data_IF_078312192627
#
_entry.id   IF_078312192627
#
_cell.length_a   1.000
_cell.length_b   1.000
_cell.length_c   1.000
_cell.angle_alpha   90.00
_cell.angle_beta   90.00
_cell.angle_gamma   90.00
#
_symmetry.space_group_name_H-M   'P 1'
#
loop_
_entity.id
_entity.type
_entity.pdbx_description
1 polymer ?
#
# COMPACT_ATOMS: atom_id res chain seq x y z
N UNK A 1 -79.95 -5.42 87.36
CA UNK A 1 -81.15 -5.74 87.10
C UNK A 1 -82.14 -4.95 85.86
N UNK A 2 -82.40 -4.69 85.03
CA UNK A 2 -83.08 -4.06 83.64
C UNK A 2 -82.77 -3.47 82.75
N UNK A 3 -82.42 -3.15 81.47
CA UNK A 3 -83.54 -3.21 80.80
C UNK A 3 -83.56 -1.63 79.68
N UNK A 4 -82.93 -1.80 79.16
CA UNK A 4 -83.15 -1.82 77.31
C UNK A 4 -83.91 -1.50 76.99
N UNK A 5 -83.70 -0.30 76.01
CA UNK A 5 -84.22 -0.07 74.42
C UNK A 5 -83.37 0.90 73.88
N UNK A 6 -82.53 -0.09 72.82
CA UNK A 6 -82.88 -0.40 71.46
C UNK A 6 -83.34 1.47 70.44
N UNK A 7 -82.65 2.28 69.89
CA UNK A 7 -83.40 2.52 68.99
C UNK A 7 -82.28 2.98 68.11
N UNK A 8 -82.79 1.70 66.63
CA UNK A 8 -82.43 1.75 65.24
C UNK A 8 -82.35 3.01 64.56
N UNK A 9 -81.34 3.52 63.99
CA UNK A 9 -81.89 4.66 63.00
C UNK A 9 -81.10 4.23 61.96
N UNK A 10 -81.34 3.41 60.52
CA UNK A 10 -81.05 2.85 59.85
C UNK A 10 -80.91 4.05 58.62
N UNK A 11 -79.76 4.73 58.28
CA UNK A 11 -79.05 5.83 57.84
C UNK A 11 -78.31 5.14 56.69
N UNK A 12 -79.51 5.09 55.35
CA UNK A 12 -79.09 4.60 54.24
C UNK A 12 -78.59 5.88 53.72
N UNK A 13 -77.04 5.96 53.22
CA UNK A 13 -76.57 6.91 52.88
C UNK A 13 -75.08 6.59 51.52
N UNK A 14 -75.61 6.37 50.23
CA UNK A 14 -74.54 6.93 49.32
C UNK A 14 -73.26 5.74 49.41
N UNK A 15 -72.71 4.42 48.67
CA UNK A 15 -71.34 4.01 48.21
C UNK A 15 -71.38 4.80 47.25
N UNK A 16 -69.94 5.87 47.77
CA UNK A 16 -69.71 6.46 46.30
C UNK A 16 -68.34 5.73 46.43
N UNK A 17 -68.09 5.11 44.75
CA UNK A 17 -67.40 4.38 43.78
C UNK A 17 -66.33 5.50 44.25
N UNK A 18 -65.51 4.26 44.42
CA UNK A 18 -63.73 5.23 43.75
C UNK A 18 -63.10 6.10 42.70
N UNK A 19 -63.07 6.73 42.52
CA UNK A 19 -61.63 7.38 41.50
C UNK A 19 -60.61 7.40 42.09
N UNK A 20 -59.89 6.97 42.59
CA UNK A 20 -58.41 6.60 42.88
C UNK A 20 -57.89 7.48 41.62
N UNK A 21 -56.90 8.36 41.13
CA UNK A 21 -55.98 8.69 39.87
C UNK A 21 -55.67 7.13 39.45
N UNK A 22 -55.74 7.01 38.18
CA UNK A 22 -54.88 6.14 37.49
C UNK A 22 -53.65 6.48 38.25
N UNK A 23 -52.56 5.78 38.71
CA UNK A 23 -51.25 6.58 38.40
C UNK A 23 -50.99 6.30 37.15
N UNK A 24 -50.31 7.78 37.07
CA UNK A 24 -49.99 8.08 35.93
C UNK A 24 -48.62 6.80 35.46
N UNK A 25 -48.69 6.43 34.42
CA UNK A 25 -47.29 5.72 34.24
C UNK A 25 -46.18 6.32 34.20
N UNK A 26 -44.57 6.29 34.88
CA UNK A 26 -43.62 7.41 34.64
C UNK A 26 -43.00 7.47 32.99
N UNK A 27 -43.20 8.53 32.85
CA UNK A 27 -42.78 8.88 31.58
C UNK A 27 -41.48 7.90 31.22
N UNK A 28 -41.43 7.47 29.77
CA UNK A 28 -40.60 6.40 29.05
C UNK A 28 -39.27 6.77 29.74
N UNK A 29 -38.25 6.21 29.74
CA UNK A 29 -36.81 6.57 29.82
C UNK A 29 -36.34 7.25 28.63
N UNK A 30 -35.40 8.66 28.65
CA UNK A 30 -35.20 9.14 27.30
C UNK A 30 -34.14 7.94 26.73
N UNK A 31 -34.37 7.80 25.26
CA UNK A 31 -33.98 7.73 24.48
C UNK A 31 -32.20 7.73 24.80
N UNK A 32 -31.65 5.92 24.39
CA UNK A 32 -30.38 6.17 25.33
C UNK A 32 -29.47 6.81 24.11
N UNK A 33 -28.80 7.50 24.57
CA UNK A 33 -27.71 8.44 23.31
C UNK A 33 -27.24 7.64 22.34
N UNK A 34 -27.15 8.46 21.54
CA UNK A 34 -26.92 7.61 20.18
C UNK A 34 -25.53 7.58 20.42
N UNK A 35 -24.69 6.46 20.20
CA UNK A 35 -23.31 5.51 20.04
C UNK A 35 -22.65 6.51 19.01
N UNK A 36 -21.55 7.25 18.96
CA UNK A 36 -21.08 8.14 18.27
C UNK A 36 -20.01 7.27 17.65
N UNK A 37 -20.20 6.56 16.83
CA UNK A 37 -18.97 5.77 16.50
C UNK A 37 -17.62 6.73 15.88
N UNK A 38 -16.92 6.27 16.65
CA UNK A 38 -15.28 7.20 15.90
C UNK A 38 -14.43 6.43 14.73
N UNK A 39 -14.86 6.69 13.80
CA UNK A 39 -13.92 6.27 12.58
C UNK A 39 -13.32 6.45 12.33
N UNK A 40 -12.17 5.72 12.58
CA UNK A 40 -10.19 5.78 12.06
C UNK A 40 -10.30 6.85 11.25
N UNK A 41 -9.15 7.33 10.93
CA UNK A 41 -8.92 7.91 9.72
C UNK A 41 -8.11 6.51 8.59
N UNK A 42 -8.79 6.46 7.33
CA UNK A 42 -7.96 5.60 6.48
C UNK A 42 -6.25 5.90 6.04
N UNK A 43 -5.57 4.57 6.09
CA UNK A 43 -4.02 4.38 5.82
C UNK A 43 -4.29 5.28 4.84
N UNK A 44 -2.96 6.16 4.89
CA UNK A 44 -2.07 6.64 3.58
C UNK A 44 -1.13 6.02 3.00
N UNK A 45 -0.96 6.21 1.97
CA UNK A 45 0.76 5.81 1.08
C UNK A 45 1.27 5.93 2.05
N UNK A 46 2.72 4.93 2.06
CA UNK A 46 3.90 5.56 2.45
C UNK A 46 4.53 6.56 1.35
N UNK A 47 5.73 7.47 1.88
CA UNK A 47 6.53 8.30 1.42
C UNK A 47 5.64 9.00 0.07
N UNK A 48 4.41 9.55 0.77
CA UNK A 48 3.73 10.51 -0.36
C UNK A 48 3.41 9.72 -1.43
N UNK A 49 3.41 8.21 -1.61
CA UNK A 49 3.29 7.68 -2.87
C UNK A 49 1.66 7.85 -3.57
N UNK A 50 1.29 7.57 -4.90
CA UNK A 50 0.48 7.52 -5.53
C UNK A 50 -0.48 6.41 -5.45
N UNK A 51 -2.00 7.06 -4.54
CA UNK A 51 -2.63 5.64 -4.31
C UNK A 51 -3.21 4.45 -5.51
N UNK A 52 -2.00 5.09 -6.68
CA UNK A 52 -2.13 3.86 -8.01
C UNK A 52 -1.09 3.18 -8.00
N UNK A 53 -0.10 3.72 -7.20
CA UNK A 53 1.39 2.89 -7.45
C UNK A 53 1.44 1.41 -7.98
N UNK A 54 1.80 1.16 -8.98
CA UNK A 54 2.58 -0.63 -9.22
C UNK A 54 3.25 -0.88 -8.33
N UNK A 55 2.88 -2.40 -8.17
CA UNK A 55 4.22 -2.90 -7.41
C UNK A 55 5.03 -4.07 -8.64
N UNK A 56 6.14 -3.60 -8.37
CA UNK A 56 6.89 -4.62 -9.23
C UNK A 56 6.03 -6.44 -8.53
N UNK A 57 6.50 -7.47 -9.38
CA UNK A 57 6.42 -8.90 -9.39
C UNK A 57 7.17 -9.35 -7.91
N UNK A 58 6.62 -10.43 -7.57
CA UNK A 58 7.11 -11.21 -6.60
C UNK A 58 8.01 -12.28 -7.17
N UNK A 59 9.09 -12.57 -6.25
CA UNK A 59 9.76 -14.00 -6.83
C UNK A 59 9.21 -15.22 -6.22
N UNK A 60 9.89 -15.85 -6.25
CA UNK A 60 9.13 -17.49 -5.56
C UNK A 60 9.38 -17.59 -4.62
N UNK A 61 10.60 -16.59 -3.70
CA UNK A 61 10.69 -16.40 -2.52
C UNK A 61 10.08 -15.34 -1.47
N UNK A 62 9.73 -14.78 -2.22
CA UNK A 62 8.51 -13.59 -1.58
C UNK A 62 8.74 -12.37 -1.87
N UNK A 63 10.36 -11.85 -2.41
CA UNK A 63 10.64 -10.88 -2.62
C UNK A 63 10.19 -9.86 -3.68
N UNK A 64 10.03 -9.14 -3.69
CA UNK A 64 10.20 -7.75 -4.50
C UNK A 64 11.21 -8.34 -5.63
N UNK A 65 10.68 -8.46 -7.10
CA UNK A 65 12.16 -8.29 -8.24
C UNK A 65 12.42 -7.35 -8.63
N UNK A 66 13.57 -6.31 -8.65
CA UNK A 66 13.83 -5.25 -9.23
C UNK A 66 14.71 -5.72 -10.40
N UNK A 67 15.21 -3.72 -11.42
CA UNK A 67 16.38 -4.40 -12.33
C UNK A 67 17.69 -4.76 -11.31
N UNK A 68 17.69 -4.97 -10.49
CA UNK A 68 18.78 -5.11 -9.36
C UNK A 68 19.02 -6.48 -9.12
N UNK A 69 18.00 -7.32 -8.81
CA UNK A 69 17.51 -8.51 -8.54
C UNK A 69 18.24 -9.66 -9.48
N UNK A 70 19.36 -10.45 -8.31
CA UNK A 70 20.24 -11.52 -8.67
C UNK A 70 21.23 -11.09 -9.49
N UNK A 71 21.46 -10.15 -9.82
CA UNK A 71 22.63 -9.50 -10.56
C UNK A 71 24.05 -9.54 -9.71
N UNK A 72 24.88 -9.91 -10.70
CA UNK A 72 26.12 -10.23 -10.00
C UNK A 72 27.32 -9.78 -11.14
N UNK A 73 28.72 -9.70 -10.52
CA UNK A 73 30.03 -9.12 -11.90
C UNK A 73 29.69 -8.17 -11.84
N UNK A 74 30.39 -8.43 -13.28
CA UNK A 74 30.49 -6.63 -14.12
C UNK A 74 29.45 -6.19 -14.51
N UNK A 75 28.03 -6.91 -14.31
CA UNK A 75 27.01 -6.25 -14.17
C UNK A 75 26.38 -5.55 -13.45
N UNK A 76 27.07 -6.00 -12.14
CA UNK A 76 26.11 -5.60 -10.69
C UNK A 76 27.49 -4.53 -10.81
N UNK A 77 28.01 -3.71 -10.58
CA UNK A 77 29.25 -3.07 -10.93
C UNK A 77 28.74 -1.81 -11.66
N UNK A 78 28.52 -2.07 -13.02
CA UNK A 78 28.19 -1.32 -13.59
C UNK A 78 26.69 -0.67 -13.65
N UNK A 79 25.46 -1.39 -12.67
CA UNK A 79 24.66 -0.71 -12.48
C UNK A 79 24.22 -0.36 -11.36
N UNK A 80 25.05 -0.26 -10.06
CA UNK A 80 25.70 0.24 -8.94
C UNK A 80 26.06 1.88 -9.79
N UNK A 81 26.95 1.42 -10.69
CA UNK A 81 27.73 2.84 -10.80
C UNK A 81 26.61 3.58 -11.31
N UNK A 82 25.44 3.51 -11.79
CA UNK A 82 24.64 4.12 -12.05
C UNK A 82 23.54 4.48 -11.05
N UNK A 83 23.18 3.73 -10.42
CA UNK A 83 22.61 3.96 -9.32
C UNK A 83 22.95 5.23 -8.17
N UNK A 84 24.70 4.77 -8.09
CA UNK A 84 25.72 5.87 -7.46
C UNK A 84 25.58 7.47 -7.86
N UNK A 85 25.22 7.41 -9.51
CA UNK A 85 25.35 8.48 -10.16
C UNK A 85 23.96 9.26 -10.50
N UNK A 86 23.22 8.78 -10.32
CA UNK A 86 21.86 9.17 -9.90
C UNK A 86 21.49 9.78 -8.28
N UNK A 87 22.20 9.05 -7.41
CA UNK A 87 22.36 9.93 -6.16
C UNK A 87 23.06 11.10 -6.13
N UNK A 88 24.86 11.50 -6.64
CA UNK A 88 25.46 12.63 -6.85
C UNK A 88 24.52 13.61 -7.45
N UNK A 89 24.01 13.24 -8.45
CA UNK A 89 23.05 14.41 -9.33
C UNK A 89 21.99 14.65 -8.26
N UNK A 90 20.67 13.87 -7.93
CA UNK A 90 19.64 14.08 -7.14
C UNK A 90 19.56 13.98 -5.68
N UNK A 91 20.55 13.53 -4.91
CA UNK A 91 20.47 13.67 -3.94
C UNK A 91 21.21 15.38 -3.18
N UNK A 92 20.50 15.90 -2.11
CA UNK A 92 20.69 17.11 -1.47
C UNK A 92 20.51 16.83 -0.51
N UNK A 93 20.98 18.30 0.17
CA UNK A 93 21.18 18.26 2.17
C UNK A 93 22.72 17.78 2.54
N UNK A 94 22.59 17.46 3.94
CA UNK A 94 24.12 17.66 4.59
C UNK A 94 25.08 16.71 3.77
N UNK A 95 24.77 15.29 3.45
CA UNK A 95 25.02 14.20 3.22
C UNK A 95 26.26 14.53 1.09
N UNK A 96 25.56 15.85 0.80
CA UNK A 96 25.62 16.15 -0.64
C UNK A 96 27.21 16.31 -0.95
N UNK A 97 27.73 16.97 0.03
CA UNK A 97 29.16 16.79 -0.72
C UNK A 97 30.21 15.84 -0.47
N UNK A 98 29.92 15.17 0.45
CA UNK A 98 30.72 13.87 1.15
C UNK A 98 30.42 12.76 0.19
N UNK A 99 28.89 12.57 -0.10
CA UNK A 99 28.46 11.65 -1.62
C UNK A 99 28.72 12.08 -2.91
N UNK A 100 28.85 13.37 -3.36
CA UNK A 100 30.19 14.10 -4.40
C UNK A 100 30.82 13.32 -4.55
N UNK A 101 31.92 14.33 -3.34
CA UNK A 101 33.66 13.61 -3.47
C UNK A 101 33.50 12.24 -3.43
N UNK A 102 33.00 10.77 -2.99
CA UNK A 102 33.03 9.72 -2.82
C UNK A 102 32.76 9.32 -4.25
N UNK A 103 31.75 9.68 -5.24
CA UNK A 103 31.57 9.34 -6.50
C UNK A 103 32.76 9.99 -7.71
N UNK A 104 33.14 10.50 -7.27
CA UNK A 104 33.51 11.56 -8.05
C UNK A 104 35.64 10.78 -7.75
N UNK A 105 35.71 10.16 -6.93
CA UNK A 105 36.85 9.41 -6.39
C UNK A 105 36.45 8.12 -7.00
N UNK A 106 35.11 7.34 -7.41
CA UNK A 106 35.27 5.79 -7.56
C UNK A 106 35.01 6.29 -8.57
N UNK A 107 34.91 7.74 -9.58
CA UNK A 107 35.34 7.13 -11.76
C UNK A 107 36.54 7.20 -11.51
N UNK A 108 37.54 8.35 -10.53
CA UNK A 108 38.84 8.43 -10.98
C UNK A 108 39.69 7.11 -10.57
N UNK A 109 39.19 6.48 -9.70
CA UNK A 109 39.70 5.07 -9.12
C UNK A 109 39.82 3.87 -9.95
N UNK A 110 38.65 4.18 -10.62
CA UNK A 110 38.01 2.30 -10.84
C UNK A 110 37.67 2.89 -12.40
N UNK A 111 37.87 3.95 -12.94
CA UNK A 111 37.60 4.30 -14.38
C UNK A 111 38.11 3.31 -15.45
N UNK A 112 39.31 2.43 -15.28
CA UNK A 112 39.24 1.39 -16.49
C UNK A 112 37.89 0.44 -16.11
N UNK A 113 37.70 0.06 -15.01
CA UNK A 113 36.68 -1.02 -14.76
C UNK A 113 35.45 -0.57 -14.85
N UNK A 114 35.01 0.54 -14.81
CA UNK A 114 33.88 0.69 -15.49
C UNK A 114 33.48 1.18 -16.73
N UNK A 115 34.66 1.33 -17.77
CA UNK A 115 34.51 1.38 -19.19
C UNK A 115 34.45 -0.29 -19.26
N UNK A 116 35.43 -0.50 -18.76
CA UNK A 116 35.41 -2.43 -18.79
C UNK A 116 33.76 -2.75 -18.74
N UNK A 117 33.66 -2.76 -17.90
CA UNK A 117 32.06 -3.35 -17.39
C UNK A 117 30.68 -3.28 -17.97
N UNK A 118 31.07 -1.58 -18.67
CA UNK A 118 30.06 -0.99 -19.76
C UNK A 118 29.63 -1.94 -20.93
N UNK A 119 31.47 -2.10 -21.22
CA UNK A 119 31.58 -2.78 -22.55
C UNK A 119 31.19 -4.41 -22.98
N UNK A 120 31.15 -5.31 -21.21
CA UNK A 120 30.90 -6.55 -20.64
C UNK A 120 29.03 -6.68 -21.16
N UNK A 121 28.77 -5.28 -20.32
CA UNK A 121 27.59 -5.40 -20.30
C UNK A 121 26.39 -5.06 -21.94
N UNK A 122 27.43 -4.35 -22.75
CA UNK A 122 26.99 -4.32 -24.36
C UNK A 122 26.92 -5.30 -24.99
N UNK A 123 27.87 -6.34 -24.80
CA UNK A 123 28.19 -7.51 -25.37
C UNK A 123 27.15 -8.56 -25.21
N UNK A 124 26.59 -8.44 -23.82
CA UNK A 124 26.01 -9.55 -22.91
C UNK A 124 24.49 -9.28 -24.04
N UNK A 125 24.11 -8.19 -23.81
CA UNK A 125 22.49 -7.53 -24.05
C UNK A 125 22.54 -7.54 -25.35
N UNK A 126 23.72 -6.80 -26.10
CA UNK A 126 23.55 -7.58 -27.68
C UNK A 126 23.46 -9.01 -28.39
N UNK A 127 24.26 -10.18 -27.68
CA UNK A 127 24.33 -11.24 -27.57
C UNK A 127 22.93 -12.13 -27.18
N UNK A 128 22.20 -11.17 -26.03
CA UNK A 128 21.06 -11.79 -26.11
C UNK A 128 19.66 -10.82 -26.79
N UNK A 129 19.89 -9.88 -27.47
CA UNK A 129 18.82 -9.47 -28.05
C UNK A 129 19.28 -9.42 -29.90
N UNK A 130 20.39 -10.34 -30.10
CA UNK A 130 20.65 -10.63 -31.67
C UNK A 130 21.25 -8.89 -32.44
N UNK A 131 21.98 -7.99 -31.70
CA UNK A 131 21.77 -6.59 -31.78
C UNK A 131 23.26 -6.44 -31.53
N UNK A 132 23.66 -5.01 -31.85
CA UNK A 132 25.19 -4.49 -31.13
C UNK A 132 24.87 -4.15 -29.74
N UNK A 133 23.86 -4.27 -28.82
CA UNK A 133 24.17 -3.80 -27.79
C UNK A 133 23.57 -2.58 -27.35
N UNK A 134 24.05 -1.53 -28.22
CA UNK A 134 23.82 -0.22 -27.71
C UNK A 134 22.53 0.38 -27.24
N UNK A 135 21.37 0.04 -27.90
CA UNK A 135 20.10 0.38 -27.73
C UNK A 135 19.62 -0.35 -26.84
N UNK A 136 20.17 -1.30 -26.22
CA UNK A 136 19.14 -2.49 -25.26
C UNK A 136 20.32 -1.57 -23.66
N UNK A 137 21.80 -1.34 -24.35
CA UNK A 137 21.72 -0.65 -22.53
C UNK A 137 21.20 0.66 -22.37
N UNK A 138 21.25 1.42 -23.53
CA UNK A 138 20.54 2.95 -23.55
C UNK A 138 19.45 2.64 -22.44
N UNK A 139 18.37 1.97 -22.95
CA UNK A 139 16.85 1.32 -22.65
C UNK A 139 17.45 1.01 -21.06
N UNK A 140 18.10 -0.06 -20.83
CA UNK A 140 18.54 -0.56 -19.06
C UNK A 140 19.24 0.91 -18.70
N UNK A 141 19.78 1.29 -19.30
CA UNK A 141 20.26 2.42 -18.17
C UNK A 141 19.35 3.36 -17.80
N UNK A 142 18.45 3.97 -18.79
CA UNK A 142 17.26 4.61 -18.84
C UNK A 142 16.22 4.07 -17.75
N UNK A 143 15.72 2.69 -17.54
CA UNK A 143 15.22 2.05 -16.91
C UNK A 143 15.57 1.99 -15.28
N UNK A 144 17.01 2.12 -15.13
CA UNK A 144 17.80 1.89 -13.72
C UNK A 144 17.37 3.65 -13.21
N UNK A 145 17.72 4.71 -13.84
CA UNK A 145 17.80 6.26 -13.59
C UNK A 145 16.40 6.35 -13.57
N UNK A 146 15.16 5.76 -14.00
CA UNK A 146 13.95 6.29 -13.51
C UNK A 146 13.74 5.16 -12.30
N UNK A 147 14.23 3.84 -12.09
CA UNK A 147 14.52 3.13 -10.65
C UNK A 147 14.72 3.75 -9.67
N UNK A 148 15.98 4.39 -9.87
CA UNK A 148 16.71 4.58 -9.04
C UNK A 148 16.08 6.44 -8.44
N UNK A 149 15.19 7.02 -9.43
CA UNK A 149 15.36 8.11 -9.17
C UNK A 149 13.26 8.40 -8.23
N UNK A 150 12.81 7.09 -8.05
CA UNK A 150 11.46 6.80 -7.78
C UNK A 150 11.06 7.90 -5.95
N UNK A 151 10.50 8.51 -6.30
CA UNK A 151 10.43 9.67 -4.63
C UNK A 151 9.59 8.77 -3.83
N UNK A 152 9.13 8.47 -3.43
CA UNK A 152 8.69 7.95 -2.26
C UNK A 152 9.94 6.96 -1.77
N UNK A 153 11.13 6.50 -2.06
CA UNK A 153 11.83 5.97 -1.70
C UNK A 153 13.49 6.55 -1.44
N UNK A 154 13.30 8.17 -2.09
CA UNK A 154 14.42 9.03 -2.47
C UNK A 154 15.16 9.35 -1.32
N UNK A 155 14.49 9.55 -0.10
CA UNK A 155 15.18 10.04 1.16
C UNK A 155 15.93 8.76 2.08
N UNK A 156 15.80 7.86 2.23
CA UNK A 156 16.33 6.81 2.40
C UNK A 156 17.37 6.12 1.32
N UNK A 157 17.26 6.21 -0.09
CA UNK A 157 17.90 6.41 -0.83
C UNK A 157 19.62 7.16 -0.98
N UNK A 158 19.02 8.09 -0.75
CA UNK A 158 19.87 9.22 -0.41
C UNK A 158 20.91 8.81 0.43
N UNK A 159 20.40 9.13 1.89
CA UNK A 159 21.10 8.79 2.71
C UNK A 159 22.15 7.12 2.69
N UNK A 160 21.77 5.64 2.01
CA UNK A 160 22.06 4.70 1.64
C UNK A 160 22.86 4.87 0.79
N UNK A 161 22.91 5.58 -0.13
CA UNK A 161 24.28 5.78 -1.26
C UNK A 161 24.97 6.82 -0.80
N UNK A 162 25.17 7.95 0.36
CA UNK A 162 26.53 7.85 0.85
C UNK A 162 26.82 7.00 1.21
N UNK A 163 26.31 6.45 2.10
CA UNK A 163 27.14 5.53 2.71
C UNK A 163 27.65 4.23 1.75
N UNK A 164 27.00 3.84 0.78
CA UNK A 164 27.79 2.58 -0.56
C UNK A 164 28.33 3.60 -0.69
N UNK A 165 28.33 5.16 -1.19
CA UNK A 165 29.33 5.25 -2.00
C UNK A 165 31.15 5.22 -1.21
N UNK A 166 30.72 5.97 0.17
CA UNK A 166 31.97 5.42 0.89
C UNK A 166 33.48 4.40 0.92
N UNK A 167 32.17 3.38 0.82
CA UNK A 167 32.19 2.03 0.66
C UNK A 167 33.28 1.30 -0.72
N UNK A 168 32.57 2.37 -1.95
CA UNK A 168 32.87 1.73 -3.13
C UNK A 168 34.28 2.34 -3.81
N UNK A 169 33.99 3.80 -3.04
CA UNK A 169 35.34 4.60 -2.72
C UNK A 169 36.65 4.06 -2.45
N UNK A 170 36.66 3.70 -1.36
CA UNK A 170 37.53 2.54 -0.27
C UNK A 170 38.05 1.45 -1.00
N UNK A 171 37.57 1.03 -1.83
CA UNK A 171 37.40 -0.78 -2.13
C UNK A 171 38.49 -0.34 -3.18
N UNK A 172 39.40 -1.56 -2.88
CA UNK A 172 40.48 -1.64 -3.61
C UNK A 172 40.16 -2.32 -5.46
N UNK A 173 40.36 -1.97 -6.39
CA UNK A 173 40.05 -2.30 -7.81
C UNK A 173 39.86 -3.05 -7.98
N UNK A 174 40.74 -4.23 -7.59
CA UNK A 174 41.08 -5.59 -7.79
C UNK A 174 40.15 -6.54 -7.06
N UNK A 175 39.05 -5.67 -5.90
CA UNK A 175 37.94 -6.26 -5.39
C UNK A 175 36.65 -5.94 -5.59
N UNK A 176 36.64 -4.34 -6.52
CA UNK A 176 35.57 -3.75 -6.60
C UNK A 176 34.31 -4.60 -7.12
N UNK A 177 35.09 -5.65 -8.44
CA UNK A 177 33.57 -6.50 -9.28
C UNK A 177 33.16 -7.51 -8.16
N UNK A 178 34.03 -8.11 -7.54
CA UNK A 178 33.38 -9.12 -6.08
C UNK A 178 32.19 -8.52 -5.13
N UNK A 179 32.92 -7.64 -4.66
CA UNK A 179 32.02 -6.52 -3.69
C UNK A 179 30.50 -6.12 -4.21
N UNK A 180 30.39 -5.70 -5.76
CA UNK A 180 29.20 -5.22 -6.16
C UNK A 180 28.35 -5.66 -6.27
N UNK A 181 27.79 -6.75 -6.20
CA UNK A 181 26.56 -7.64 -5.93
C UNK A 181 26.32 -6.99 -4.43
N UNK A 182 27.04 -7.52 -3.34
CA UNK A 182 26.26 -6.97 -2.23
C UNK A 182 26.23 -4.90 -1.87
N UNK A 183 27.27 -4.60 -2.22
CA UNK A 183 26.92 -3.63 -2.22
C UNK A 183 25.41 -2.30 -3.05
N UNK A 184 25.52 -3.40 -4.26
CA UNK A 184 23.81 -3.29 -4.97
C UNK A 184 22.70 -3.08 -4.15
N UNK A 185 22.70 -4.68 -3.72
CA UNK A 185 21.94 -4.91 -2.60
C UNK A 185 21.77 -4.02 -1.57
N UNK A 186 22.74 -3.61 -1.18
CA UNK A 186 22.45 -2.65 0.12
C UNK A 186 22.09 -1.22 -0.40
N UNK A 187 22.16 -0.80 -1.84
CA UNK A 187 21.67 0.37 -2.09
C UNK A 187 20.52 0.32 -3.15
N UNK A 188 19.71 -1.52 -3.07
CA UNK A 188 18.62 -1.47 -3.55
C UNK A 188 17.32 -1.22 -2.58
N UNK A 189 17.90 -1.69 -1.08
CA UNK A 189 17.07 -2.05 -0.34
C UNK A 189 15.94 -1.13 0.01
N UNK A 190 16.32 0.35 0.42
CA UNK A 190 15.49 1.54 0.68
C UNK A 190 14.02 1.25 -0.93
N UNK A 191 14.59 0.43 -1.41
CA UNK A 191 13.21 0.64 -2.53
C UNK A 191 12.71 -0.52 -2.21
N UNK A 192 13.25 -1.74 -1.81
CA UNK A 192 12.25 -2.64 -1.28
C UNK A 192 11.22 -2.65 -0.39
N UNK A 193 12.34 -2.25 1.02
CA UNK A 193 11.62 -1.40 2.25
C UNK A 193 10.02 -0.84 1.62
N UNK A 194 10.30 0.20 0.94
CA UNK A 194 8.83 1.01 0.31
C UNK A 194 7.92 0.26 -0.74
N UNK A 195 8.55 -0.75 -1.36
CA UNK A 195 7.17 -1.86 -1.36
C UNK A 195 7.08 -2.91 -0.64
N UNK A 196 7.47 -3.13 0.32
CA UNK A 196 6.98 -3.53 1.09
C UNK A 196 6.29 -2.96 2.28
N UNK A 197 6.65 -1.60 2.61
CA UNK A 197 5.52 -1.15 3.30
C UNK A 197 4.23 -0.33 2.66
N UNK A 198 4.10 -0.27 0.98
CA UNK A 198 2.81 -0.22 0.48
C UNK A 198 2.12 -1.08 0.25
N UNK A 199 2.36 -2.35 0.35
CA UNK A 199 2.04 -3.83 0.18
C UNK A 199 1.34 -4.25 1.29
N UNK A 200 1.77 -3.66 2.58
CA UNK A 200 1.02 -3.79 4.00
C UNK A 200 0.17 -2.46 4.04
N UNK A 201 0.22 -0.91 3.34
CA UNK A 201 -0.45 0.16 2.88
C UNK A 201 -1.83 -0.74 2.28
N UNK A 202 -1.63 -1.16 1.43
CA UNK A 202 -2.86 -1.36 0.42
C UNK A 202 -3.77 -2.89 1.18
N UNK A 203 -3.25 -3.40 2.50
CA UNK A 203 -3.78 -4.87 2.67
C UNK A 203 -4.50 -3.88 3.79
N UNK A 204 -4.01 -2.58 4.51
CA UNK A 204 -4.68 -2.01 5.99
C UNK A 204 -5.55 -1.13 5.57
N UNK A 205 -5.09 -0.57 4.20
CA UNK A 205 -6.39 0.27 3.60
C UNK A 205 -7.77 -0.35 3.38
N UNK A 206 -7.80 -1.81 2.73
CA UNK A 206 -8.60 -2.89 2.24
C UNK A 206 -9.25 -3.37 3.63
N UNK A 207 -8.73 -3.47 4.63
CA UNK A 207 -9.70 -3.87 5.44
C UNK A 207 -10.36 -2.65 6.15
N UNK A 208 -9.84 -1.57 6.53
CA UNK A 208 -10.30 -0.40 6.55
C UNK A 208 -11.73 -0.16 5.92
N UNK A 209 -11.41 -0.21 4.48
CA UNK A 209 -12.52 0.18 3.76
C UNK A 209 -13.83 -0.75 3.59
N UNK A 210 -13.36 -2.59 3.97
CA UNK A 210 -14.54 -3.46 4.59
C UNK A 210 -14.92 -3.44 5.68
N UNK A 211 -14.40 -1.55 6.49
CA UNK A 211 -14.89 -2.54 7.81
C UNK A 211 -15.89 -1.06 8.08
N UNK A 212 -15.63 -0.28 7.31
CA UNK A 212 -16.17 1.24 7.60
C UNK A 212 -17.09 1.81 6.40
N UNK A 213 -16.24 1.49 5.21
CA UNK A 213 -17.01 1.96 4.16
C UNK A 213 -17.39 0.70 2.79
N UNK A 214 -18.39 -0.52 3.61
CA UNK A 214 -18.71 -1.71 2.67
C UNK A 214 -19.21 -1.05 1.26
N UNK A 215 -19.56 -1.50 0.50
CA UNK A 215 -20.04 -1.44 -0.73
C UNK A 215 -21.54 -1.31 -0.93
N UNK A 216 -22.35 -0.74 -2.00
CA UNK A 216 -23.72 -0.50 -1.36
C UNK A 216 -24.09 -2.22 -1.54
N UNK A 217 -25.11 -2.83 -0.91
CA UNK A 217 -25.62 -4.32 -1.33
C UNK A 217 -26.08 -3.77 -3.04
N UNK A 218 -25.19 -5.03 -3.26
CA UNK A 218 -25.88 -5.01 -4.57
C UNK A 218 -27.24 -5.83 -4.71
N UNK A 219 -28.58 -4.99 -5.34
CA UNK A 219 -29.87 -5.54 -5.47
C UNK A 219 -29.57 -6.19 -6.49
N UNK A 220 -29.52 -7.41 -6.55
CA UNK A 220 -30.20 -8.34 -7.21
C UNK A 220 -31.14 -7.84 -7.60
N UNK A 221 -30.97 -7.42 -9.05
CA UNK A 221 -32.66 -7.30 -9.83
C UNK A 221 -33.63 -8.95 -9.81
N UNK A 222 -34.91 -8.51 -9.44
CA UNK A 222 -36.16 -9.32 -9.62
C UNK A 222 -35.77 -10.52 -11.25
N UNK A 223 -35.36 -11.70 -10.89
CA UNK A 223 -35.30 -12.39 -12.38
C UNK A 223 -36.81 -11.82 -13.18
N UNK A 224 -36.49 -11.63 -14.38
CA UNK A 224 -38.11 -10.85 -15.16
C UNK A 224 -38.67 -12.24 -15.15
N UNK A 225 -39.43 -12.03 -14.32
CA UNK A 225 -40.77 -12.72 -14.61
C UNK A 225 -41.07 -13.24 -16.15
N UNK A 226 -41.10 -14.51 -16.34
CA UNK A 226 -41.33 -15.03 -17.46
C UNK A 226 -42.98 -14.53 -18.05
N UNK A 227 -43.58 -14.05 -18.90
CA UNK A 227 -44.80 -13.96 -19.18
C UNK A 227 -44.76 -15.53 -19.57
N UNK A 228 -46.38 -15.39 -19.57
CA UNK A 228 -46.80 -16.63 -20.01
C UNK A 228 -47.04 -17.03 -21.76
N UNK A 229 -46.30 -17.51 -22.40
CA UNK A 229 -46.33 -17.80 -23.86
C UNK A 229 -47.99 -17.93 -23.77
N UNK A 230 -48.83 -17.11 -24.84
CA UNK A 230 -49.52 -17.16 -25.38
C UNK A 230 -49.77 -18.14 -26.30
N UNK A 231 -50.69 -19.82 -26.30
CA UNK A 231 -50.41 -20.92 -27.25
C UNK A 231 -51.03 -19.88 -28.43
N UNK A 232 -50.20 -20.51 -29.30
CA UNK A 232 -50.83 -20.34 -31.39
C UNK A 232 -51.89 -20.49 -30.90
N UNK A 233 -52.93 -19.97 -31.96
CA UNK A 233 -54.65 -20.49 -32.86
C UNK A 233 -54.10 -21.74 -33.96
N UNK A 234 -54.51 -22.77 -32.98
CA UNK A 234 -54.74 -23.80 -34.23
C UNK A 234 -55.25 -23.92 -35.56
N UNK A 235 -54.80 -24.32 -36.30
CA UNK A 235 -55.38 -23.86 -37.82
C UNK A 235 -56.89 -24.31 -38.61
N UNK A 236 -57.53 -24.00 -38.64
CA UNK A 236 -58.80 -24.28 -39.03
C UNK A 236 -59.02 -24.40 -40.45
N UNK A 237 -59.03 -25.36 -41.17
CA UNK A 237 -59.39 -25.99 -42.26
C UNK A 237 -61.00 -25.46 -42.38
N UNK A 238 -60.81 -25.29 -43.92
CA UNK A 238 -61.46 -25.80 -45.08
C UNK A 238 -60.57 -25.17 -46.46
#
# INVERSE_FOLDING_TARGET
MNVSRKIIVAGLLASVAACAPKPVAPPPPPPPPPVVVVIPPRPLPPGNASLTQILPGRSIDGRFVTANSGITGDKAFWQLKIGLNVAAIGCRGLEEATLVSAYNNIIKTHGKVIKSTEKTVIGELGKANKTNGIKERDRLSTQLFNYFAQPPAQRAFCARANEVAQLVSSTPTAQVIAAAPGHLATLDQPFLDFYEAYAKYQLDAAAWDAKYAPPPAIMSAPAPVASPVQPAPSPAGI
#
